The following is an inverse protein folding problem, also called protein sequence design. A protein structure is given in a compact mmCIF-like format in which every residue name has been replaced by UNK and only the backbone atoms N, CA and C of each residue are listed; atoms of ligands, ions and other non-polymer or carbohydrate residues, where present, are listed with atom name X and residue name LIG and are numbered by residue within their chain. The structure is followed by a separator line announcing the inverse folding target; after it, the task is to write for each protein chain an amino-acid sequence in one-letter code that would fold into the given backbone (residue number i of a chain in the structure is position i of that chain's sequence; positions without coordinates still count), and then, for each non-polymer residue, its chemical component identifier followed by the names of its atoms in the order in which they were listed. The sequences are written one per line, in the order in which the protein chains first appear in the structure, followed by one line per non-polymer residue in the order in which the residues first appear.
data_IF_734900923409
#
_entry.id   IF_734900923409
#
_cell.length_a   1.000
_cell.length_b   1.000
_cell.length_c   1.000
_cell.angle_alpha   90.00
_cell.angle_beta   90.00
_cell.angle_gamma   90.00
#
_symmetry.space_group_name_H-M   'P 1'
#
loop_
_entity.id
_entity.type
_entity.pdbx_description
1 polymer ?
#
# COMPACT_ATOMS: atom_id res chain seq x y z
N UNK A 1 -1.60 67.06 64.11
CA UNK A 1 -1.89 66.04 63.48
C UNK A 1 -3.30 65.44 64.19
N UNK A 2 -3.84 65.11 63.10
CA UNK A 2 -5.44 64.66 62.57
C UNK A 2 -5.25 63.62 62.22
N UNK A 3 -5.26 62.19 62.89
CA UNK A 3 -5.02 60.91 61.77
C UNK A 3 -6.10 60.68 61.29
N UNK A 4 -6.33 61.17 60.07
CA UNK A 4 -7.86 60.29 59.33
C UNK A 4 -7.62 59.13 58.98
N UNK A 5 -8.76 58.31 59.78
CA UNK A 5 -9.32 56.93 59.73
C UNK A 5 -10.02 56.99 58.59
N UNK A 6 -9.24 55.75 57.70
CA UNK A 6 -10.27 55.54 56.59
C UNK A 6 -11.42 54.81 57.31
N UNK A 7 -12.73 55.27 56.87
CA UNK A 7 -13.97 54.17 57.22
C UNK A 7 -13.62 53.43 55.82
N UNK A 8 -14.05 51.79 56.88
CA UNK A 8 -14.32 51.06 55.51
C UNK A 8 -15.06 51.13 54.91
N UNK A 9 -15.63 51.83 53.97
CA UNK A 9 -16.88 51.16 52.74
C UNK A 9 -17.10 50.13 52.53
N UNK A 10 -18.41 49.41 52.88
CA UNK A 10 -19.13 48.27 52.95
C UNK A 10 -19.45 48.22 51.57
N UNK A 11 -19.96 47.08 51.34
CA UNK A 11 -20.66 47.03 49.89
C UNK A 11 -22.09 46.79 51.04
N UNK A 12 -23.51 47.29 49.64
CA UNK A 12 -24.61 47.47 50.39
C UNK A 12 -24.96 46.31 50.12
N UNK A 13 -26.25 45.76 51.00
CA UNK A 13 -27.28 44.38 50.25
C UNK A 13 -27.18 44.43 48.81
N UNK A 14 -28.11 45.42 48.39
CA UNK A 14 -28.46 45.35 46.89
C UNK A 14 -27.22 45.41 45.85
N UNK A 15 -25.81 45.82 46.33
CA UNK A 15 -24.69 45.44 45.05
C UNK A 15 -24.46 44.31 45.21
N UNK A 16 -24.76 43.58 46.64
CA UNK A 16 -24.06 42.26 46.68
C UNK A 16 -25.14 41.16 45.37
N UNK A 17 -26.84 41.16 45.85
CA UNK A 17 -27.52 41.14 44.73
C UNK A 17 -27.15 41.12 43.93
N UNK A 18 -27.25 41.88 43.54
CA UNK A 18 -27.24 42.55 42.00
C UNK A 18 -25.95 42.19 41.33
N UNK A 19 -24.57 41.86 42.06
CA UNK A 19 -23.21 41.41 41.74
C UNK A 19 -23.47 39.82 41.65
N UNK A 20 -24.27 39.18 42.82
CA UNK A 20 -24.59 37.54 42.27
C UNK A 20 -25.63 37.20 41.42
N UNK A 21 -26.49 38.32 40.99
CA UNK A 21 -27.18 37.91 39.70
C UNK A 21 -26.30 37.86 38.39
N UNK A 22 -25.62 38.64 38.55
CA UNK A 22 -25.09 39.26 37.47
C UNK A 22 -23.71 38.03 36.93
N UNK A 23 -22.96 37.38 37.95
CA UNK A 23 -22.29 36.46 38.04
C UNK A 23 -23.14 35.07 37.75
N UNK A 24 -24.09 35.22 38.21
CA UNK A 24 -25.02 33.71 37.72
C UNK A 24 -25.53 33.90 36.36
N UNK A 25 -25.88 35.31 35.92
CA UNK A 25 -25.97 34.91 34.17
C UNK A 25 -24.71 34.80 33.58
N UNK A 26 -23.94 35.25 33.80
CA UNK A 26 -22.30 35.23 32.95
C UNK A 26 -22.04 33.72 33.19
N UNK A 27 -22.03 32.93 34.15
CA UNK A 27 -22.05 31.86 34.53
C UNK A 27 -22.44 30.56 33.60
N UNK A 28 -23.59 30.58 33.55
CA UNK A 28 -24.08 29.72 32.64
C UNK A 28 -23.46 30.10 31.00
N UNK A 29 -23.82 30.87 30.56
CA UNK A 29 -22.85 31.28 29.22
C UNK A 29 -21.42 31.11 29.19
N UNK A 30 -20.84 30.93 30.15
CA UNK A 30 -19.01 30.70 30.15
C UNK A 30 -19.03 29.14 30.21
N UNK A 31 -20.30 28.52 30.97
CA UNK A 31 -19.90 27.21 31.41
C UNK A 31 -20.18 26.34 30.43
N UNK A 32 -21.31 27.03 29.40
CA UNK A 32 -21.67 26.11 28.18
C UNK A 32 -20.51 26.22 27.16
N UNK A 33 -19.73 27.72 27.10
CA UNK A 33 -18.74 27.93 26.09
C UNK A 33 -17.53 27.17 26.17
N UNK A 34 -17.36 26.60 27.81
CA UNK A 34 -15.99 26.03 28.09
C UNK A 34 -16.32 24.40 27.74
N UNK A 35 -17.48 24.04 28.10
CA UNK A 35 -18.21 22.93 27.33
C UNK A 35 -18.16 22.41 25.95
N UNK A 36 -18.49 23.34 25.13
CA UNK A 36 -18.19 23.65 23.65
C UNK A 36 -16.42 23.39 23.36
N UNK A 37 -15.77 24.39 24.23
CA UNK A 37 -13.83 23.87 24.08
C UNK A 37 -13.32 22.85 24.34
N UNK A 38 -14.01 21.95 25.32
CA UNK A 38 -13.53 20.54 25.87
C UNK A 38 -13.87 20.33 24.40
N UNK A 39 -15.19 19.47 24.28
CA UNK A 39 -15.82 18.95 23.81
C UNK A 39 -14.90 19.14 21.97
N UNK A 40 -14.64 19.97 21.33
CA UNK A 40 -14.03 20.40 20.44
C UNK A 40 -12.41 19.99 20.38
N UNK A 41 -11.81 20.46 21.43
CA UNK A 41 -10.29 19.85 21.38
C UNK A 41 -10.12 18.42 21.93
N UNK A 42 -11.15 17.76 22.44
CA UNK A 42 -11.01 16.23 22.71
C UNK A 42 -11.33 15.71 21.38
N UNK A 43 -12.15 16.40 20.56
CA UNK A 43 -12.76 15.50 19.42
C UNK A 43 -11.28 15.49 18.25
N UNK A 44 -10.35 17.34 18.20
CA UNK A 44 -9.15 17.67 17.66
C UNK A 44 -8.22 16.46 18.27
N UNK A 45 -8.20 16.05 19.10
CA UNK A 45 -6.74 15.39 20.15
C UNK A 45 -7.34 13.87 19.61
N UNK A 46 -8.88 13.48 19.52
CA UNK A 46 -9.07 12.29 18.55
C UNK A 46 -8.18 12.04 17.42
N UNK A 47 -8.50 13.16 16.20
CA UNK A 47 -8.36 13.07 15.15
C UNK A 47 -6.73 13.26 14.85
N UNK A 48 -6.07 14.00 15.73
CA UNK A 48 -4.42 13.69 15.58
C UNK A 48 -3.84 12.12 15.65
N UNK A 49 -4.66 11.74 17.09
CA UNK A 49 -4.17 10.78 17.61
C UNK A 49 -4.14 9.28 15.99
N UNK A 50 -5.67 9.24 15.80
CA UNK A 50 -5.87 8.26 14.67
C UNK A 50 -5.00 8.83 13.62
N UNK A 51 -4.91 10.14 12.94
CA UNK A 51 -3.73 10.30 11.91
C UNK A 51 -2.62 9.65 12.08
N UNK A 52 -1.58 9.77 13.17
CA UNK A 52 -0.77 9.06 13.78
C UNK A 52 -0.58 7.44 13.45
N UNK A 53 -1.73 6.68 14.68
CA UNK A 53 -2.10 5.37 14.26
C UNK A 53 -2.10 4.80 13.04
N UNK A 54 -3.01 5.76 12.05
CA UNK A 54 -3.43 5.29 10.83
C UNK A 54 -2.16 5.43 10.19
N UNK A 55 -1.03 6.77 9.79
CA UNK A 55 -0.02 6.54 9.31
C UNK A 55 0.82 5.48 9.62
N UNK A 56 1.24 5.34 11.04
CA UNK A 56 1.93 3.89 11.25
C UNK A 56 1.48 2.56 10.84
N UNK A 57 0.08 2.42 10.45
CA UNK A 57 -0.04 1.48 9.98
C UNK A 57 0.14 1.36 8.31
N UNK A 58 -0.31 2.70 7.45
CA UNK A 58 0.34 2.50 6.31
C UNK A 58 2.13 2.73 6.20
N UNK A 59 2.80 3.13 6.95
CA UNK A 59 4.46 3.18 6.59
C UNK A 59 4.66 1.24 7.14
N UNK A 60 4.02 0.88 8.02
CA UNK A 60 4.56 -1.15 8.19
C UNK A 60 3.89 -1.35 7.51
N UNK A 61 2.36 -1.19 6.36
CA UNK A 61 2.38 -1.74 5.33
C UNK A 61 3.15 -1.99 4.05
N UNK A 62 4.14 -0.63 3.82
CA UNK A 62 4.83 -0.36 3.03
C UNK A 62 5.95 -1.09 3.35
N UNK A 63 6.91 -1.23 4.44
CA UNK A 63 7.98 -1.37 4.84
C UNK A 63 7.88 -3.21 5.30
N UNK A 64 6.66 -3.91 4.92
CA UNK A 64 6.41 -5.40 5.39
C UNK A 64 6.03 -5.73 5.04
N UNK A 65 6.53 -7.44 4.36
CA UNK A 65 5.77 -8.24 3.38
C UNK A 65 4.19 -8.59 4.16
N UNK A 66 3.16 -8.60 3.68
CA UNK A 66 1.80 -8.79 4.01
C UNK A 66 1.54 -10.91 3.72
N UNK A 67 0.61 -11.61 4.28
CA UNK A 67 0.56 -12.49 4.19
C UNK A 67 -0.96 -12.23 4.78
N UNK A 68 -1.48 -12.96 3.26
CA UNK A 68 -3.10 -13.24 3.70
C UNK A 68 -3.43 -14.69 3.83
N UNK A 69 -4.25 -14.87 5.03
CA UNK A 69 -4.52 -16.37 5.10
C UNK A 69 -5.09 -16.67 3.92
N UNK A 70 -4.83 -18.17 3.38
CA UNK A 70 -5.50 -18.94 2.59
C UNK A 70 -7.00 -19.07 2.84
N UNK A 71 -7.83 -19.04 4.25
CA UNK A 71 -8.73 -19.61 4.29
C UNK A 71 -9.56 -18.26 5.17
N UNK A 72 -10.59 -17.68 5.36
CA UNK A 72 -11.29 -16.32 5.69
C UNK A 72 -12.14 -16.59 6.66
N UNK A 73 -11.74 -17.21 7.72
CA UNK A 73 -12.34 -18.12 8.65
C UNK A 73 -12.71 -16.74 9.82
N UNK A 74 -13.42 -16.69 10.90
CA UNK A 74 -13.18 -15.89 12.01
C UNK A 74 -12.36 -15.90 12.78
N UNK A 75 -11.50 -17.17 12.60
CA UNK A 75 -10.11 -16.39 13.55
C UNK A 75 -8.72 -16.58 12.42
N UNK A 76 -9.13 -16.01 11.29
CA UNK A 76 -8.10 -15.27 10.72
C UNK A 76 -7.44 -14.12 11.02
N UNK A 77 -6.45 -14.28 10.96
CA UNK A 77 -5.58 -12.94 11.61
C UNK A 77 -4.62 -12.65 10.13
N UNK A 78 -4.39 -11.32 9.88
CA UNK A 78 -2.78 -10.28 9.42
C UNK A 78 -2.36 -9.89 10.33
N UNK A 79 -1.00 -9.94 9.79
CA UNK A 79 -0.25 -8.70 10.76
C UNK A 79 0.65 -7.92 9.98
N UNK A 80 0.56 -7.06 10.14
CA UNK A 80 0.90 -5.41 9.60
C UNK A 80 2.29 -5.09 10.37
N UNK A 81 3.29 -5.26 10.65
CA UNK A 81 4.71 -5.19 11.39
C UNK A 81 4.06 -6.16 12.66
N UNK A 82 4.03 -5.33 13.46
CA UNK A 82 3.46 -5.38 14.99
C UNK A 82 2.41 -5.71 15.46
N UNK A 83 1.46 -5.08 14.60
CA UNK A 83 0.28 -4.80 14.52
C UNK A 83 -0.98 -5.25 13.81
N UNK A 84 -1.42 -6.69 15.24
CA UNK A 84 -2.51 -7.61 14.28
C UNK A 84 -3.88 -7.44 14.09
N UNK A 85 -4.52 -7.71 13.00
CA UNK A 85 -5.78 -7.38 12.74
C UNK A 85 -6.68 -8.67 12.72
N UNK A 86 -7.69 -8.84 13.36
CA UNK A 86 -8.48 -10.11 13.41
C UNK A 86 -9.85 -9.85 12.88
N UNK A 87 -10.79 -10.91 12.74
CA UNK A 87 -12.07 -10.88 12.45
C UNK A 87 -12.58 -10.12 10.93
N UNK A 88 -12.29 -11.22 10.12
CA UNK A 88 -11.96 -11.06 8.48
C UNK A 88 -13.68 -11.18 8.56
N UNK A 89 -14.12 -10.18 7.73
CA UNK A 89 -15.32 -9.71 6.70
C UNK A 89 -15.21 -9.90 5.30
N UNK A 90 -15.80 -10.64 4.40
CA UNK A 90 -15.99 -11.09 2.93
C UNK A 90 -16.76 -9.58 2.89
N UNK A 91 -16.47 -9.02 1.92
CA UNK A 91 -17.75 -7.93 1.45
C UNK A 91 -17.76 -8.27 0.29
N UNK A 92 -18.85 -7.15 -0.42
CA UNK A 92 -18.90 -7.44 -1.71
C UNK A 92 -17.98 -6.99 -2.82
N UNK A 93 -17.53 -7.44 -4.02
CA UNK A 93 -16.33 -7.38 -4.86
C UNK A 93 -15.07 -7.76 -4.55
N UNK A 94 -14.95 -9.17 -4.16
CA UNK A 94 -13.91 -9.84 -3.60
C UNK A 94 -13.25 -8.82 -2.59
N UNK A 95 -13.73 -7.88 -1.61
CA UNK A 95 -12.90 -7.27 -0.92
C UNK A 95 -12.81 -8.37 0.44
N UNK A 96 -12.14 -7.89 1.29
CA UNK A 96 -12.08 -8.73 3.18
C UNK A 96 -11.68 -7.72 3.92
N UNK A 97 -12.16 -7.51 4.89
CA UNK A 97 -11.87 -6.40 6.27
C UNK A 97 -11.82 -7.18 6.78
N UNK A 98 -10.39 -6.52 7.39
CA UNK A 98 -9.99 -7.45 8.66
C UNK A 98 -9.69 -5.89 9.67
N UNK A 99 -10.30 -6.06 11.20
CA UNK A 99 -10.45 -5.69 11.93
C UNK A 99 -9.77 -5.64 13.35
N UNK A 100 -9.45 -4.04 14.07
CA UNK A 100 -8.66 -4.24 14.86
C UNK A 100 -9.83 -3.34 15.88
N UNK A 101 -9.77 -3.58 17.46
CA UNK A 101 -10.59 -2.77 18.35
C UNK A 101 -9.55 -2.20 19.34
N UNK A 102 -10.06 -0.91 19.52
CA UNK A 102 -9.39 -0.13 20.56
C UNK A 102 -9.48 0.63 21.43
N UNK A 103 -9.31 0.96 22.70
CA UNK A 103 -9.77 2.08 23.45
C UNK A 103 -9.95 3.47 23.55
N UNK A 104 -10.08 3.97 24.64
CA UNK A 104 -9.78 5.48 24.58
C UNK A 104 -8.29 6.00 24.44
N UNK A 105 -7.48 5.26 24.60
CA UNK A 105 -6.03 5.40 24.57
C UNK A 105 -5.17 4.97 23.12
N UNK A 106 -5.83 4.63 22.07
CA UNK A 106 -5.55 3.77 21.22
C UNK A 106 -4.46 2.33 21.59
N UNK A 107 -5.07 1.70 22.63
CA UNK A 107 -4.40 0.07 22.69
C UNK A 107 -5.34 -1.06 22.28
N UNK A 108 -4.84 -1.96 22.07
CA UNK A 108 -5.40 -2.94 21.77
C UNK A 108 -5.52 -3.80 22.86
N UNK A 109 -5.23 -3.20 23.93
CA UNK A 109 -5.72 -4.22 25.33
C UNK A 109 -6.13 -3.22 26.06
N UNK A 110 -6.91 -3.42 26.93
CA UNK A 110 -7.77 -2.94 28.16
C UNK A 110 -6.88 -2.76 29.59
N UNK A 111 -7.56 -2.15 30.65
CA UNK A 111 -6.95 -2.03 31.93
C UNK A 111 -6.73 -3.44 32.69
N UNK A 112 -7.22 -4.69 32.21
CA UNK A 112 -6.99 -5.80 32.71
C UNK A 112 -5.85 -6.46 31.68
N UNK A 113 -5.01 -6.22 30.70
CA UNK A 113 -4.24 -6.84 29.62
C UNK A 113 -4.94 -7.56 29.01
N UNK A 114 -6.37 -7.46 28.97
CA UNK A 114 -7.28 -8.46 27.78
C UNK A 114 -7.29 -7.82 26.53
N UNK A 115 -7.39 -8.47 25.59
CA UNK A 115 -8.07 -7.48 24.04
C UNK A 115 -9.09 -6.89 24.27
N UNK A 116 -9.10 -5.70 23.53
CA UNK A 116 -9.98 -4.83 23.36
C UNK A 116 -11.04 -5.91 22.63
N UNK A 117 -12.36 -5.94 22.96
CA UNK A 117 -13.67 -6.69 22.07
C UNK A 117 -14.75 -5.57 21.45
N UNK A 118 -15.72 -5.98 20.55
CA UNK A 118 -16.65 -5.20 20.02
C UNK A 118 -17.21 -4.05 20.97
N UNK A 119 -17.78 -4.90 21.88
CA UNK A 119 -18.55 -4.50 22.72
C UNK A 119 -17.61 -2.64 23.34
N UNK A 120 -16.18 -3.17 23.58
CA UNK A 120 -15.87 -2.20 24.84
C UNK A 120 -14.80 -1.07 24.12
N UNK A 121 -14.97 -1.34 22.54
CA UNK A 121 -14.40 -0.49 21.72
C UNK A 121 -14.45 0.93 22.01
N UNK A 122 -13.37 1.82 21.95
CA UNK A 122 -13.88 3.66 21.70
C UNK A 122 -13.18 3.62 19.90
N UNK A 123 -12.54 2.96 19.48
CA UNK A 123 -12.27 3.23 17.89
C UNK A 123 -12.28 1.81 17.15
N UNK A 124 -12.32 1.69 16.21
CA UNK A 124 -12.43 0.60 15.26
C UNK A 124 -11.78 1.01 14.33
N UNK A 125 -10.43 0.12 13.76
CA UNK A 125 -9.23 0.25 13.06
C UNK A 125 -9.74 -1.00 11.90
N UNK A 126 -9.92 -0.67 10.98
CA UNK A 126 -10.11 -1.52 9.72
C UNK A 126 -9.06 -1.79 8.30
N UNK A 127 -8.96 -2.48 8.30
CA UNK A 127 -7.83 -3.16 6.73
C UNK A 127 -8.87 -3.40 5.70
N UNK A 128 -8.68 -2.70 4.43
CA UNK A 128 -9.51 -3.32 3.41
C UNK A 128 -8.96 -3.45 2.61
N UNK A 129 -8.88 -4.83 1.68
CA UNK A 129 -7.83 -5.37 0.75
C UNK A 129 -8.57 -5.98 -0.37
N UNK A 130 -8.92 -4.78 -1.31
CA UNK A 130 -9.71 -5.21 -2.52
C UNK A 130 -8.52 -5.70 -3.48
N UNK A 131 -8.73 -6.80 -4.11
CA UNK A 131 -7.89 -7.61 -5.15
C UNK A 131 -8.19 -6.58 -6.21
N UNK A 132 -7.24 -5.80 -7.06
CA UNK A 132 -7.24 -5.07 -7.86
C UNK A 132 -6.91 -6.18 -9.49
N UNK A 133 -7.90 -6.39 -9.79
CA UNK A 133 -7.82 -7.12 -10.83
C UNK A 133 -7.06 -6.35 -11.95
N UNK A 134 -6.30 -6.52 -12.89
CA UNK A 134 -5.23 -5.80 -13.52
C UNK A 134 -5.85 -6.04 -15.03
N UNK A 135 -6.86 -5.06 -15.81
CA UNK A 135 -7.41 -5.13 -16.48
C UNK A 135 -6.73 -6.11 -17.43
N UNK A 136 -7.74 -6.88 -18.24
CA UNK A 136 -6.71 -8.10 -18.76
C UNK A 136 -7.14 -9.46 -18.60
N UNK A 137 -8.64 -9.52 -18.65
CA UNK A 137 -9.57 -10.93 -18.54
C UNK A 137 -8.75 -12.06 -18.05
N UNK A 138 -9.18 -12.67 -16.50
CA UNK A 138 -8.79 -13.33 -15.85
C UNK A 138 -7.08 -13.91 -15.07
N UNK A 139 -6.81 -12.93 -14.15
CA UNK A 139 -6.38 -13.37 -13.07
C UNK A 139 -6.81 -14.36 -12.06
N UNK A 140 -7.67 -15.23 -12.66
CA UNK A 140 -7.31 -16.28 -11.31
C UNK A 140 -6.30 -17.51 -11.91
N UNK A 141 -5.65 -17.69 -11.09
CA UNK A 141 -4.43 -18.90 -11.22
C UNK A 141 -4.67 -19.67 -10.26
N UNK A 142 -5.93 -20.04 -10.37
CA UNK A 142 -6.25 -21.69 -9.83
C UNK A 142 -4.81 -22.60 -9.75
N UNK A 143 -4.35 -23.28 -9.05
CA UNK A 143 -3.50 -24.12 -9.25
C UNK A 143 -4.57 -25.05 -9.56
N UNK A 144 -4.33 -25.92 -10.77
CA UNK A 144 -4.44 -27.41 -11.08
C UNK A 144 -4.55 -27.84 -12.80
N UNK A 145 -4.42 -26.62 -13.28
CA UNK A 145 -4.55 -27.09 -15.01
C UNK A 145 -3.34 -26.41 -15.83
N UNK A 146 -2.80 -28.03 -16.34
CA UNK A 146 -1.56 -27.32 -17.15
C UNK A 146 -1.69 -25.90 -17.89
N UNK A 147 -0.81 -25.53 -18.36
CA UNK A 147 -0.11 -24.56 -19.16
C UNK A 147 -1.24 -25.33 -20.65
N UNK A 148 -2.19 -24.19 -21.19
CA UNK A 148 -2.89 -24.79 -22.35
C UNK A 148 -3.91 -23.54 -22.26
N UNK A 149 -3.75 -22.28 -22.82
CA UNK A 149 -4.95 -21.27 -23.17
C UNK A 149 -4.68 -20.14 -22.76
N UNK A 150 -3.37 -19.44 -22.12
CA UNK A 150 -3.32 -18.29 -22.15
C UNK A 150 -3.04 -17.09 -23.47
N UNK A 151 -4.36 -16.50 -23.68
CA UNK A 151 -4.46 -15.71 -24.48
C UNK A 151 -3.72 -14.76 -24.39
N UNK A 152 -2.80 -14.70 -25.66
CA UNK A 152 -1.05 -13.94 -26.07
C UNK A 152 -1.15 -12.71 -25.90
N UNK A 153 -2.03 -11.30 -25.40
CA UNK A 153 -2.40 -10.74 -25.59
C UNK A 153 -0.76 -9.71 -24.81
N UNK A 154 -0.09 -9.68 -23.92
CA UNK A 154 0.48 -8.56 -23.22
C UNK A 154 2.00 -8.74 -23.84
N UNK A 155 2.53 -8.10 -24.12
CA UNK A 155 3.79 -7.73 -24.11
C UNK A 155 4.85 -8.27 -23.25
N UNK A 156 5.76 -9.48 -23.30
CA UNK A 156 6.48 -10.14 -22.25
C UNK A 156 8.14 -10.35 -23.13
N UNK A 157 9.36 -9.99 -22.17
CA UNK A 157 10.46 -10.72 -22.22
C UNK A 157 10.99 -11.03 -21.02
N UNK A 158 11.98 -11.89 -21.57
CA UNK A 158 12.53 -12.95 -20.15
C UNK A 158 14.23 -12.66 -20.37
N UNK A 159 14.46 -12.20 -18.48
CA UNK A 159 15.91 -11.96 -18.31
C UNK A 159 16.57 -13.16 -18.00
N UNK A 160 17.42 -14.14 -18.45
CA UNK A 160 18.35 -15.23 -17.98
C UNK A 160 19.22 -15.45 -17.54
N UNK A 161 20.20 -16.28 -16.96
CA UNK A 161 21.51 -16.20 -16.90
C UNK A 161 22.08 -17.64 -17.10
N UNK A 162 23.02 -18.31 -18.25
CA UNK A 162 23.16 -19.41 -18.19
C UNK A 162 25.09 -19.79 -18.45
N UNK A 163 25.54 -20.72 -18.35
CA UNK A 163 26.68 -20.79 -18.21
C UNK A 163 27.62 -19.92 -19.41
N UNK A 164 27.21 -19.05 -20.66
CA UNK A 164 28.16 -18.18 -21.00
C UNK A 164 27.49 -17.15 -20.44
N UNK A 165 26.96 -16.48 -20.13
CA UNK A 165 26.74 -15.43 -19.90
C UNK A 165 24.80 -14.70 -19.68
N UNK A 166 24.65 -13.44 -18.77
CA UNK A 166 23.62 -13.30 -19.05
C UNK A 166 22.50 -12.74 -20.29
N UNK A 167 21.43 -13.20 -20.88
CA UNK A 167 20.59 -12.77 -21.81
C UNK A 167 19.44 -12.72 -21.56
N UNK A 168 18.68 -12.10 -22.75
CA UNK A 168 17.20 -12.03 -22.62
C UNK A 168 16.79 -12.47 -24.34
N UNK A 169 15.51 -12.78 -23.82
CA UNK A 169 14.49 -12.95 -24.93
C UNK A 169 12.75 -12.83 -24.84
N UNK A 170 12.15 -13.02 -25.94
CA UNK A 170 11.12 -12.98 -25.82
C UNK A 170 9.83 -14.03 -26.08
N UNK A 171 10.94 -15.58 -25.70
CA UNK A 171 10.66 -16.91 -25.52
C UNK A 171 11.15 -17.35 -24.50
N UNK A 172 10.97 -17.90 -23.79
CA UNK A 172 11.77 -18.81 -22.77
C UNK A 172 12.23 -20.17 -23.21
N UNK A 173 11.44 -20.72 -24.16
CA UNK A 173 11.90 -22.26 -24.84
C UNK A 173 12.60 -22.01 -25.90
N UNK A 174 12.89 -21.00 -26.24
CA UNK A 174 13.87 -20.82 -27.59
C UNK A 174 15.02 -21.83 -27.59
N UNK A 175 15.79 -22.28 -26.40
CA UNK A 175 16.99 -22.70 -26.82
C UNK A 175 17.05 -24.67 -27.72
N UNK A 176 15.11 -24.81 -28.17
CA UNK A 176 14.85 -25.83 -28.85
C UNK A 176 15.13 -25.45 -30.19
N UNK A 177 14.67 -23.96 -30.63
CA UNK A 177 15.08 -23.30 -31.78
C UNK A 177 15.67 -22.60 -32.16
N UNK A 178 16.18 -22.48 -33.48
CA UNK A 178 17.34 -21.87 -34.13
C UNK A 178 17.88 -20.44 -34.12
N UNK A 179 16.59 -20.05 -32.86
CA UNK A 179 17.09 -18.16 -32.40
C UNK A 179 17.63 -18.48 -31.14
N UNK A 180 18.93 -17.61 -30.90
CA UNK A 180 19.56 -17.72 -30.03
C UNK A 180 19.75 -16.57 -29.41
N UNK A 181 19.21 -16.38 -27.69
CA UNK A 181 18.72 -14.85 -26.94
C UNK A 181 20.23 -14.61 -27.15
N UNK A 182 19.64 -13.09 -27.06
CA UNK A 182 20.80 -11.81 -27.26
C UNK A 182 21.59 -11.95 -25.74
N UNK A 183 23.07 -12.10 -25.52
CA UNK A 183 24.02 -11.84 -24.55
C UNK A 183 24.22 -10.20 -24.43
N UNK A 184 23.89 -10.36 -22.86
CA UNK A 184 23.86 -9.43 -22.43
C UNK A 184 25.40 -8.78 -21.87
N UNK A 185 26.02 -7.83 -23.18
CA UNK A 185 27.43 -7.25 -22.00
C UNK A 185 26.86 -6.65 -20.80
N UNK A 186 28.06 -7.04 -19.85
CA UNK A 186 28.80 -6.43 -18.64
C UNK A 186 29.06 -4.76 -18.28
N UNK A 187 28.83 -4.09 -17.52
CA UNK A 187 29.61 -3.19 -17.21
C UNK A 187 30.28 -3.34 -15.75
N UNK A 188 31.12 -4.40 -16.43
CA UNK A 188 32.56 -4.23 -15.01
C UNK A 188 32.20 -4.59 -13.56
N UNK A 189 30.89 -4.34 -13.32
CA UNK A 189 30.33 -4.61 -11.75
C UNK A 189 28.70 -4.94 -11.75
N UNK A 190 28.43 -4.69 -13.05
CA UNK A 190 26.93 -4.87 -12.98
C UNK A 190 25.85 -4.66 -14.68
N UNK A 191 24.81 -5.39 -14.15
CA UNK A 191 24.41 -5.34 -15.91
C UNK A 191 23.21 -4.08 -15.82
N UNK A 192 23.36 -3.65 -16.95
CA UNK A 192 22.28 -2.29 -16.94
C UNK A 192 21.75 -1.85 -18.75
N UNK A 193 21.20 -2.57 -18.73
CA UNK A 193 19.61 -2.30 -19.53
C UNK A 193 18.96 -1.25 -19.93
N UNK A 194 18.33 -0.62 -21.21
CA UNK A 194 17.77 0.25 -21.08
C UNK A 194 16.91 0.19 -21.84
N UNK A 195 15.59 -0.23 -21.53
CA UNK A 195 14.03 0.27 -22.47
C UNK A 195 13.58 1.20 -22.77
N UNK A 196 13.44 1.43 -24.07
CA UNK A 196 12.61 2.81 -24.81
C UNK A 196 10.91 1.89 -25.81
N UNK A 197 10.72 2.94 -24.94
CA UNK A 197 8.70 3.17 -25.42
C UNK A 197 8.82 4.27 -26.40
N UNK A 198 8.79 3.83 -27.38
CA UNK A 198 8.31 5.02 -28.65
C UNK A 198 7.11 4.59 -29.71
N UNK A 199 6.76 5.83 -29.46
CA UNK A 199 5.51 5.67 -30.05
C UNK A 199 5.58 4.74 -31.58
N UNK A 200 4.79 3.84 -32.59
CA UNK A 200 4.81 3.12 -33.24
C UNK A 200 5.09 4.20 -34.68
N UNK A 201 6.14 4.21 -35.29
CA UNK A 201 5.92 4.49 -37.04
C UNK A 201 4.77 4.42 -37.82
N UNK A 202 4.28 2.75 -37.73
CA UNK A 202 3.16 2.55 -38.56
C UNK A 202 2.13 2.37 -38.20
N UNK A 203 1.66 2.28 -36.68
CA UNK A 203 -0.06 2.36 -36.13
C UNK A 203 -0.26 3.16 -34.83
N UNK A 204 -0.67 4.96 -34.73
CA UNK A 204 -0.80 5.34 -33.82
C UNK A 204 -1.01 4.70 -32.26
N UNK A 205 -1.82 3.38 -32.33
CA UNK A 205 -2.07 2.62 -31.03
C UNK A 205 -1.19 1.67 -30.71
N UNK A 206 0.12 1.66 -31.53
CA UNK A 206 0.83 0.96 -30.83
C UNK A 206 2.26 1.16 -30.78
N UNK A 207 3.29 1.01 -29.96
CA UNK A 207 4.36 1.16 -29.55
C UNK A 207 5.46 -0.13 -29.87
N UNK A 208 6.28 0.96 -29.93
CA UNK A 208 7.72 -0.14 -30.28
C UNK A 208 8.47 -0.44 -29.37
N UNK A 209 8.85 -1.36 -28.81
CA UNK A 209 9.68 -1.58 -27.51
C UNK A 209 11.23 -2.17 -27.74
N UNK A 210 12.15 -1.52 -27.43
CA UNK A 210 13.57 -1.80 -27.93
C UNK A 210 14.32 -1.94 -26.34
N UNK A 211 14.94 -2.90 -25.83
CA UNK A 211 15.97 -3.33 -25.23
C UNK A 211 17.18 -3.02 -25.55
N UNK A 212 18.15 -2.33 -24.53
CA UNK A 212 19.43 -1.98 -25.30
C UNK A 212 20.16 -2.30 -24.32
N UNK A 213 21.43 -2.66 -24.55
CA UNK A 213 22.57 -2.89 -23.54
C UNK A 213 23.15 -1.76 -23.45
N UNK A 214 24.23 -1.81 -22.19
CA UNK A 214 24.81 -0.78 -21.89
C UNK A 214 25.90 0.08 -23.21
N UNK A 215 26.38 -0.37 -24.06
CA UNK A 215 27.11 -0.18 -25.27
C UNK A 215 25.98 0.84 -26.15
N UNK A 216 24.43 0.82 -25.98
CA UNK A 216 23.67 0.81 -27.02
C UNK A 216 23.56 -0.01 -27.86
N UNK A 217 23.95 -1.39 -27.68
CA UNK A 217 23.28 -2.33 -28.90
C UNK A 217 21.80 -3.01 -28.86
N UNK A 218 20.84 -2.95 -29.92
CA UNK A 218 19.82 -4.21 -29.53
C UNK A 218 19.71 -5.27 -29.39
N UNK A 219 19.42 -5.36 -28.35
CA UNK A 219 18.87 -6.08 -27.69
C UNK A 219 17.62 -7.48 -27.91
N UNK A 220 16.89 -7.05 -27.97
CA UNK A 220 15.30 -6.80 -28.56
C UNK A 220 14.44 -5.88 -28.97
N UNK A 221 13.83 -5.98 -29.77
CA UNK A 221 12.78 -5.15 -30.25
C UNK A 221 11.42 -6.21 -30.77
N UNK A 222 10.14 -5.05 -29.76
CA UNK A 222 9.19 -5.67 -30.09
C UNK A 222 7.95 -4.89 -30.18
N UNK A 223 6.55 -5.15 -30.87
CA UNK A 223 5.62 -4.12 -30.68
C UNK A 223 4.67 -4.62 -29.87
N UNK A 224 4.19 -3.42 -29.33
CA UNK A 224 2.89 -3.78 -28.56
C UNK A 224 1.96 -2.64 -28.10
N UNK A 225 0.57 -3.24 -28.12
CA UNK A 225 -0.35 -1.75 -28.65
C UNK A 225 -0.35 -0.74 -26.70
N UNK A 226 -0.62 -0.27 -27.00
CA UNK A 226 -0.28 1.30 -26.13
C UNK A 226 -0.93 1.16 -24.62
N UNK A 227 -1.85 1.17 -24.98
CA UNK A 227 -3.00 0.37 -23.68
C UNK A 227 -2.39 -0.53 -23.02
N UNK A 228 -1.55 -1.65 -23.62
CA UNK A 228 -1.05 -3.05 -22.71
C UNK A 228 0.00 -2.90 -22.15
N UNK A 229 -0.18 -4.25 -21.21
CA UNK A 229 1.63 -3.55 -20.02
C UNK A 229 2.37 -4.63 -20.56
N UNK A 230 3.42 -3.98 -20.45
CA UNK A 230 4.60 -4.87 -20.45
C UNK A 230 5.57 -5.39 -19.33
N UNK A 231 5.68 -6.96 -19.41
CA UNK A 231 6.45 -7.61 -18.41
C UNK A 231 7.64 -8.02 -18.71
N UNK A 232 8.07 -7.91 -17.74
CA UNK A 232 10.09 -7.92 -17.59
C UNK A 232 10.38 -9.15 -16.58
N UNK A 233 10.70 -10.45 -17.52
CA UNK A 233 10.38 -11.57 -16.38
C UNK A 233 11.63 -12.51 -15.77
N UNK A 234 12.26 -12.58 -14.67
CA UNK A 234 13.58 -12.87 -14.56
C UNK A 234 13.47 -14.66 -13.95
N UNK A 235 12.38 -15.23 -14.02
CA UNK A 235 11.98 -16.76 -13.75
C UNK A 235 13.57 -17.48 -14.35
N UNK A 236 13.89 -17.02 -15.16
CA UNK A 236 15.06 -18.10 -16.10
C UNK A 236 16.46 -17.52 -15.31
N UNK A 237 16.72 -16.41 -14.83
CA UNK A 237 17.89 -16.10 -14.11
C UNK A 237 18.49 -17.02 -12.75
N UNK A 238 17.50 -17.67 -12.30
CA UNK A 238 17.92 -18.49 -10.98
C UNK A 238 18.03 -20.06 -11.50
N UNK A 239 17.50 -20.27 -11.90
CA UNK A 239 17.02 -21.54 -12.49
C UNK A 239 18.68 -22.53 -12.47
N UNK A 240 19.87 -22.02 -12.84
CA UNK A 240 21.23 -22.27 -13.43
C UNK A 240 22.41 -23.06 -12.63
N UNK A 241 22.04 -22.64 -11.01
CA UNK A 241 22.98 -23.25 -10.52
C UNK A 241 22.80 -22.49 -9.06
N UNK A 242 23.00 -23.56 -8.10
CA UNK A 242 23.19 -23.63 -6.24
C UNK A 242 23.77 -22.64 -6.36
N UNK A 243 24.90 -21.70 -6.60
CA UNK A 243 25.79 -21.00 -6.05
C UNK A 243 25.37 -19.86 -5.68
N UNK A 244 25.13 -19.29 -4.17
CA UNK A 244 25.23 -18.44 -3.03
C UNK A 244 26.50 -17.32 -3.58
N UNK A 245 26.62 -16.84 -5.11
CA UNK A 245 27.44 -15.93 -5.90
C UNK A 245 26.55 -14.99 -5.92
N UNK A 246 26.98 -13.63 -4.85
CA UNK A 246 26.91 -12.07 -5.30
C UNK A 246 26.43 -11.69 -6.88
N UNK A 247 24.93 -12.07 -7.26
CA UNK A 247 24.64 -11.55 -9.28
C UNK A 247 25.12 -10.21 -8.88
N UNK A 248 25.53 -9.65 -10.21
CA UNK A 248 25.87 -8.35 -10.43
C UNK A 248 24.13 -7.45 -10.29
N UNK A 249 23.96 -6.02 -9.85
CA UNK A 249 23.23 -5.50 -9.64
C UNK A 249 22.51 -5.44 -10.98
N UNK A 250 21.08 -5.67 -10.64
CA UNK A 250 20.42 -5.20 -12.47
C UNK A 250 19.93 -3.96 -12.11
N UNK A 251 20.34 -2.99 -13.28
CA UNK A 251 19.74 -1.86 -13.65
C UNK A 251 18.92 -1.57 -14.74
N UNK A 252 17.73 -1.12 -14.71
CA UNK A 252 17.30 -0.90 -15.76
C UNK A 252 16.30 0.12 -15.74
N UNK A 253 16.88 1.01 -16.65
CA UNK A 253 16.86 2.23 -17.34
C UNK A 253 15.59 2.45 -18.57
N UNK A 254 14.37 3.39 -18.10
CA UNK A 254 13.52 2.60 -18.68
C UNK A 254 13.07 4.43 -18.92
N UNK A 255 12.56 4.77 -20.47
CA UNK A 255 12.64 5.72 -21.67
C UNK A 255 10.82 5.43 -21.99
N UNK A 256 10.12 6.13 -21.46
CA UNK A 256 8.99 6.35 -22.19
C UNK A 256 8.94 7.43 -22.66
N UNK A 257 8.76 7.41 -24.32
CA UNK A 257 8.58 8.68 -24.78
C UNK A 257 6.70 8.61 -25.70
N UNK A 258 6.06 7.80 -24.95
CA UNK A 258 4.88 8.05 -25.40
C UNK A 258 4.16 8.61 -25.04
N UNK A 259 2.97 9.38 -25.23
CA UNK A 259 2.53 10.44 -24.08
C UNK A 259 1.48 9.76 -23.13
N UNK A 260 1.22 8.64 -22.93
CA UNK A 260 0.24 7.48 -22.34
C UNK A 260 0.91 6.94 -21.68
N UNK A 261 0.89 6.92 -19.97
CA UNK A 261 2.18 6.27 -18.79
C UNK A 261 1.53 4.88 -18.74
N UNK A 262 2.87 3.93 -19.11
CA UNK A 262 3.19 2.95 -19.43
C UNK A 262 2.72 2.25 -17.99
N UNK A 263 2.49 0.62 -18.07
CA UNK A 263 2.33 0.08 -16.96
C UNK A 263 3.52 -1.07 -16.79
N UNK A 264 4.47 -1.10 -16.31
CA UNK A 264 5.74 -2.13 -16.62
C UNK A 264 5.69 -2.86 -15.48
N UNK A 265 5.39 -4.31 -15.25
CA UNK A 265 5.73 -5.05 -15.01
C UNK A 265 7.02 -5.81 -14.32
N UNK A 266 7.48 -6.03 -13.09
CA UNK A 266 8.93 -6.60 -13.19
C UNK A 266 8.63 -7.87 -11.96
N UNK A 267 8.88 -8.95 -12.79
CA UNK A 267 8.44 -10.65 -12.14
C UNK A 267 10.10 -10.81 -11.51
N UNK A 268 10.12 -11.08 -10.54
CA UNK A 268 11.74 -10.96 -10.06
C UNK A 268 12.14 -12.14 -8.82
N UNK A 269 13.31 -12.98 -8.40
CA UNK A 269 13.14 -13.23 -6.97
C UNK A 269 13.69 -12.21 -5.65
N UNK A 270 13.64 -12.37 -4.92
CA UNK A 270 14.20 -11.69 -3.71
C UNK A 270 15.68 -11.83 -3.46
N UNK A 271 16.21 -12.56 -4.07
CA UNK A 271 17.53 -12.48 -4.02
C UNK A 271 18.03 -11.67 -4.89
N UNK A 272 17.29 -11.33 -6.08
CA UNK A 272 17.94 -10.81 -7.36
C UNK A 272 17.82 -9.21 -6.97
N UNK A 273 18.85 -8.77 -7.00
CA UNK A 273 19.03 -6.59 -6.77
C UNK A 273 18.80 -6.46 -8.51
N UNK A 274 17.54 -6.07 -8.74
CA UNK A 274 16.96 -5.20 -9.59
C UNK A 274 16.66 -3.85 -9.43
N UNK A 275 17.70 -2.45 -9.69
CA UNK A 275 17.15 -1.18 -9.68
C UNK A 275 16.63 -0.63 -10.83
N UNK A 276 15.04 -0.32 -10.65
CA UNK A 276 14.74 0.65 -11.97
C UNK A 276 14.54 1.48 -11.95
N UNK A 277 14.82 2.31 -12.99
CA UNK A 277 15.03 4.18 -12.94
C UNK A 277 14.37 4.73 -14.20
N UNK A 278 13.35 5.15 -13.95
CA UNK A 278 12.42 6.54 -15.15
C UNK A 278 13.85 7.47 -15.39
N UNK A 279 13.84 6.89 -16.33
CA UNK A 279 14.61 8.33 -17.07
C UNK A 279 14.24 8.84 -17.82
N UNK A 280 13.05 8.96 -18.42
CA UNK A 280 11.41 9.76 -19.22
C UNK A 280 10.63 9.45 -19.38
N UNK A 281 9.26 10.15 -19.57
CA UNK A 281 7.96 9.74 -19.85
C UNK A 281 7.43 9.19 -18.21
N UNK A 282 6.21 9.28 -18.05
CA UNK A 282 5.33 8.77 -17.19
C UNK A 282 5.01 7.13 -17.35
N UNK A 283 5.74 6.41 -16.30
CA UNK A 283 5.87 4.90 -16.16
C UNK A 283 5.17 4.57 -14.44
N UNK A 284 3.91 3.63 -14.68
CA UNK A 284 3.66 2.69 -13.27
C UNK A 284 4.32 1.82 -13.51
N UNK A 285 5.49 1.59 -12.77
CA UNK A 285 6.33 0.16 -12.27
C UNK A 285 5.20 -0.54 -10.97
N UNK A 286 5.48 -2.03 -11.17
CA UNK A 286 4.86 -2.60 -10.60
C UNK A 286 6.43 -3.56 -9.94
N UNK A 287 7.01 -3.44 -9.14
CA UNK A 287 7.49 -4.97 -8.92
C UNK A 287 6.99 -5.77 -8.04
N UNK A 288 7.19 -7.22 -8.35
CA UNK A 288 6.60 -8.37 -8.43
C UNK A 288 7.79 -9.38 -7.50
N UNK A 289 7.90 -9.64 -6.19
CA UNK A 289 9.11 -10.16 -5.82
C UNK A 289 8.76 -12.02 -5.24
N UNK A 290 9.52 -13.15 -5.98
CA UNK A 290 9.13 -13.85 -5.01
C UNK A 290 10.24 -14.59 -4.15
N UNK A 291 9.73 -15.40 -3.14
CA UNK A 291 10.58 -15.88 -2.47
C UNK A 291 11.53 -17.06 -3.15
N UNK A 292 10.87 -17.81 -4.14
CA UNK A 292 11.32 -19.33 -4.66
C UNK A 292 10.88 -18.72 -6.24
N UNK A 293 12.20 -19.02 -7.07
CA UNK A 293 12.27 -18.61 -8.43
C UNK A 293 11.66 -19.91 -9.22
N UNK A 294 11.04 -21.25 -8.87
CA UNK A 294 10.12 -22.46 -9.01
C UNK A 294 9.20 -21.96 -9.12
N UNK A 295 8.50 -21.09 -8.14
CA UNK A 295 7.31 -20.50 -7.85
C UNK A 295 7.08 -19.08 -7.62
N UNK A 296 7.73 -18.83 -8.97
CA UNK A 296 7.22 -17.32 -9.33
C UNK A 296 5.64 -17.04 -9.21
N UNK A 297 4.98 -17.48 -8.42
CA UNK A 297 3.60 -17.10 -8.16
C UNK A 297 3.48 -15.71 -7.73
N UNK A 298 2.63 -15.54 -8.95
CA UNK A 298 2.35 -13.59 -8.73
C UNK A 298 1.39 -13.35 -7.51
N UNK A 299 1.64 -12.82 -6.54
CA UNK A 299 0.92 -12.87 -5.53
C UNK A 299 0.13 -10.92 -5.93
N UNK A 300 -1.41 -11.15 -5.41
CA UNK A 300 -2.61 -10.62 -5.88
C UNK A 300 -1.97 -8.98 -5.74
N UNK A 301 -2.31 -8.20 -6.68
CA UNK A 301 -2.34 -6.99 -6.55
C UNK A 301 -3.60 -6.42 -5.61
N UNK A 302 -3.62 -5.73 -4.32
CA UNK A 302 -4.51 -5.11 -3.67
C UNK A 302 -4.40 -3.48 -3.93
N UNK A 303 -5.17 -3.34 -3.64
CA UNK A 303 -5.92 -2.17 -3.34
C UNK A 303 -5.88 -1.80 -2.26
N UNK A 304 -5.44 -1.78 -0.85
CA UNK A 304 -5.22 -1.70 0.24
C UNK A 304 -6.05 -0.42 0.81
N UNK A 305 -6.88 -0.33 1.77
CA UNK A 305 -7.82 1.06 2.47
C UNK A 305 -7.46 0.76 3.71
N UNK A 306 -6.78 1.95 4.29
CA UNK A 306 -6.47 1.79 5.92
C UNK A 306 -7.98 2.68 6.71
N UNK A 307 -8.64 2.71 7.32
CA UNK A 307 -9.86 3.77 7.51
C UNK A 307 -9.88 3.34 10.14
N UNK A 308 -10.30 4.36 10.26
CA UNK A 308 -9.87 4.57 11.41
C UNK A 308 -11.44 5.49 12.05
N UNK A 309 -11.98 4.38 12.72
CA UNK A 309 -13.65 5.37 12.60
C UNK A 309 -13.74 5.28 14.59
N UNK A 310 -14.51 6.55 15.04
CA UNK A 310 -15.20 7.09 16.25
C UNK A 310 -16.24 5.91 16.71
N UNK A 311 -16.51 4.99 17.31
CA UNK A 311 -17.60 4.21 17.73
C UNK A 311 -18.12 5.15 19.04
N UNK A 312 -19.22 5.45 19.10
CA UNK A 312 -20.13 6.03 20.21
C UNK A 312 -21.12 5.20 20.65
N UNK A 313 -20.91 4.64 21.95
CA UNK A 313 -22.54 3.79 22.39
C UNK A 313 -22.97 5.05 22.75
N UNK A 314 -24.56 5.18 22.20
CA UNK A 314 -25.71 5.90 22.64
C UNK A 314 -25.83 5.81 24.23
N UNK A 315 -26.20 6.37 25.54
CA UNK A 315 -26.56 6.26 26.62
C UNK A 315 -27.99 5.38 27.02
N UNK A 316 -28.89 5.12 25.73
CA UNK A 316 -30.25 4.17 26.10
C UNK A 316 -29.58 3.37 24.94
N UNK A 317 -28.76 2.66 24.95
CA UNK A 317 -28.76 0.63 24.92
C UNK A 317 -29.03 0.98 22.95
N UNK A 318 -29.34 1.69 22.55
CA UNK A 318 -29.65 1.69 21.02
C UNK A 318 -28.79 2.62 20.17
N UNK A 319 -27.66 2.04 19.52
CA UNK A 319 -27.07 3.13 18.56
C UNK A 319 -25.97 2.14 18.02
N UNK A 320 -26.20 1.04 16.98
CA UNK A 320 -25.01 0.66 16.72
C UNK A 320 -24.04 1.28 15.22
N UNK A 321 -23.03 2.27 15.15
CA UNK A 321 -22.89 2.75 14.07
C UNK A 321 -21.81 3.67 14.23
N UNK A 322 -20.63 3.08 13.59
CA UNK A 322 -19.48 4.03 13.41
C UNK A 322 -19.68 5.12 12.67
N UNK A 323 -19.55 6.31 13.69
CA UNK A 323 -20.17 7.49 13.22
C UNK A 323 -19.26 8.14 12.44
N UNK A 324 -17.71 8.77 12.71
CA UNK A 324 -16.88 9.29 11.86
C UNK A 324 -15.84 8.72 11.74
N UNK A 325 -15.13 9.15 10.47
CA UNK A 325 -13.76 8.52 9.90
C UNK A 325 -13.06 9.30 10.78
N UNK A 326 -12.25 9.12 11.24
CA UNK A 326 -10.91 9.98 12.03
C UNK A 326 -9.75 10.07 11.21
N UNK A 327 -9.72 8.59 10.18
CA UNK A 327 -8.54 8.77 9.43
C UNK A 327 -8.93 7.84 8.04
N UNK A 328 -8.42 8.05 7.03
CA UNK A 328 -8.72 7.35 5.84
C UNK A 328 -7.00 6.93 5.07
N UNK A 329 -6.46 6.23 4.95
CA UNK A 329 -4.77 5.72 4.03
C UNK A 329 -5.56 4.86 3.07
N UNK A 330 -5.05 5.17 1.60
CA UNK A 330 -4.93 4.48 0.44
C UNK A 330 -3.24 3.68 0.00
N UNK A 331 -3.25 2.45 0.12
CA UNK A 331 -1.69 2.21 -0.59
C UNK A 331 -2.19 0.93 -1.22
N UNK A 332 -1.25 0.82 -2.40
CA UNK A 332 -1.38 -0.63 -3.94
C UNK A 332 0.02 -1.34 -3.20
N UNK A 333 -0.38 -2.40 -2.53
CA UNK A 333 0.58 -3.59 -2.51
C UNK A 333 0.39 -5.13 -3.35
N UNK A 334 0.85 -5.77 -4.13
CA UNK A 334 1.28 -7.37 -4.12
C UNK A 334 1.58 -7.65 -2.82
N UNK A 335 0.19 -8.72 -2.40
CA UNK A 335 0.28 -9.79 -1.39
C UNK A 335 0.19 -10.89 -2.03
N UNK A 336 0.54 -12.09 -1.26
CA UNK A 336 1.16 -12.93 -1.38
C UNK A 336 0.11 -14.20 -0.78
#
# INVERSE_FOLDING_TARGET
MKNNSKKHEGFTLIEIIISMALIAIISVGVYNAYLVLIKQTKAGQAKQMSALEGKKIMEELQANDLKIPNNINSDAAINVGDITFKYPQAVAEDAVIYKRYLNENYSDKDSSGSDVNEISRKYTETVTLKPTQADGENVILNDNNLINGLNNNNCRFYIGKENSGDYITDNPNQHESNNLPSEIDENSRKIVISVYLDKSQTDQNKEDIKVKDYKGSDLLSMTNDIDKSLYINFSQYDKTNNSSQNDAPIEINIYNRTEVASNIYIEKSNSLNVNTDIRKGQVNIYDNRAENTEKSKIGTLYDIKVEIKDYKKDIEGQIKEDKDNLFTGYSKKNIK
#
